data_IF_712449590328
#
_entry.id   IF_712449590328
#
_cell.length_a   1.000
_cell.length_b   1.000
_cell.length_c   1.000
_cell.angle_alpha   90.00
_cell.angle_beta   90.00
_cell.angle_gamma   90.00
#
_symmetry.space_group_name_H-M   'P 1'
#
loop_
_entity.id
_entity.type
_entity.pdbx_description
1 polymer ?
#
# COMPACT_ATOMS: atom_id res chain seq x y z
N UNK A 1 -0.69 17.89 16.91
CA UNK A 1 -0.42 17.97 16.46
C UNK A 1 -0.09 16.23 15.58
N UNK A 2 -0.08 15.40 16.46
CA UNK A 2 0.26 14.05 16.33
C UNK A 2 -0.79 13.12 15.21
N UNK A 3 -1.85 14.18 15.54
CA UNK A 3 -3.16 13.48 14.37
C UNK A 3 -2.83 13.83 13.21
N UNK A 4 -2.16 15.08 12.82
CA UNK A 4 -1.98 15.58 11.19
C UNK A 4 -0.95 14.74 10.71
N UNK A 5 -0.05 13.89 11.39
CA UNK A 5 1.50 13.34 10.77
C UNK A 5 0.61 12.05 10.53
N UNK A 6 0.07 11.50 11.21
CA UNK A 6 -0.90 10.05 11.31
C UNK A 6 -1.91 9.89 9.97
N UNK A 7 -2.47 11.30 9.26
CA UNK A 7 -3.36 11.46 8.46
C UNK A 7 -2.35 11.56 7.03
N UNK A 8 -1.71 11.99 7.35
CA UNK A 8 -0.28 12.62 6.13
C UNK A 8 0.19 11.23 5.63
N UNK A 9 0.83 10.25 6.47
CA UNK A 9 1.47 9.02 6.59
C UNK A 9 0.23 8.05 5.87
N UNK A 10 -0.86 7.68 6.61
CA UNK A 10 -1.89 7.00 5.37
C UNK A 10 -1.91 7.62 4.22
N UNK A 11 -2.38 8.93 4.09
CA UNK A 11 -2.53 9.60 2.49
C UNK A 11 -1.28 9.00 1.39
N UNK A 12 -0.18 9.08 2.32
CA UNK A 12 1.21 8.93 1.30
C UNK A 12 0.80 7.60 1.08
N UNK A 13 1.50 6.82 1.83
CA UNK A 13 0.77 5.28 1.63
C UNK A 13 -0.47 4.68 0.96
N UNK A 14 -1.33 5.06 0.91
CA UNK A 14 -2.62 5.22 -0.06
C UNK A 14 -2.11 5.54 -1.47
N UNK A 15 -1.36 6.36 -1.79
CA UNK A 15 -1.47 7.36 -2.97
C UNK A 15 -0.30 6.48 -3.72
N UNK A 16 0.64 6.19 -3.20
CA UNK A 16 1.80 4.98 -3.24
C UNK A 16 1.54 3.45 -3.38
N UNK A 17 0.52 2.92 -3.19
CA UNK A 17 -0.05 1.14 -3.36
C UNK A 17 -0.63 1.73 -4.32
N UNK A 18 -2.25 2.97 -4.32
CA UNK A 18 -2.83 2.83 -5.70
C UNK A 18 -2.39 3.19 -6.85
N UNK A 19 -1.24 3.77 -6.65
CA UNK A 19 -0.28 4.13 -7.78
C UNK A 19 1.20 3.15 -8.45
N UNK A 20 1.37 2.35 -7.68
CA UNK A 20 2.20 0.71 -7.84
C UNK A 20 0.91 0.19 -8.55
N UNK A 21 -0.55 -0.27 -8.29
CA UNK A 21 -1.49 -0.90 -9.13
C UNK A 21 -1.30 -0.64 -10.07
N UNK A 22 -2.05 1.11 -10.44
CA UNK A 22 -2.34 1.37 -12.01
C UNK A 22 -1.15 1.10 -12.65
N UNK A 23 0.39 1.50 -12.40
CA UNK A 23 1.46 1.22 -12.96
C UNK A 23 1.37 -0.23 -13.89
N UNK A 24 0.77 -1.59 -12.60
CA UNK A 24 0.83 -3.20 -12.83
C UNK A 24 -0.69 -3.12 -13.84
N UNK A 25 -1.55 -2.31 -14.16
CA UNK A 25 -2.83 -2.81 -14.90
C UNK A 25 -1.78 -1.85 -16.13
N UNK A 26 -1.51 -0.94 -16.11
CA UNK A 26 -1.23 -0.49 -17.62
C UNK A 26 0.19 -1.02 -18.22
N UNK A 27 0.64 -1.40 -17.93
CA UNK A 27 2.30 -1.93 -17.69
C UNK A 27 1.86 -3.57 -17.95
N UNK A 28 2.42 -4.10 -19.21
CA UNK A 28 2.37 -6.08 -18.98
C UNK A 28 4.18 -6.32 -17.80
N UNK A 29 3.11 -7.36 -17.53
CA UNK A 29 4.33 -7.52 -16.87
C UNK A 29 5.99 -8.70 -17.66
N UNK A 30 6.90 -8.08 -17.55
CA UNK A 30 7.79 -9.22 -18.27
C UNK A 30 7.94 -10.54 -17.48
N UNK A 31 7.72 -11.43 -18.89
CA UNK A 31 7.41 -12.96 -18.40
C UNK A 31 8.54 -13.50 -17.61
N UNK A 32 9.93 -12.84 -18.10
CA UNK A 32 11.34 -13.74 -16.76
C UNK A 32 11.02 -13.52 -15.73
N UNK A 33 10.44 -12.79 -15.03
CA UNK A 33 10.32 -12.35 -13.71
C UNK A 33 8.29 -11.97 -13.16
N UNK A 34 8.15 -11.97 -13.83
CA UNK A 34 6.49 -12.17 -13.68
C UNK A 34 5.91 -12.71 -11.88
N UNK A 35 6.45 -13.67 -11.96
CA UNK A 35 6.30 -14.64 -10.59
C UNK A 35 6.93 -14.09 -9.44
N UNK A 36 8.20 -13.67 -9.49
CA UNK A 36 8.38 -12.52 -8.27
C UNK A 36 7.76 -11.44 -8.25
N UNK A 37 7.18 -10.44 -9.25
CA UNK A 37 6.42 -9.35 -9.42
C UNK A 37 5.28 -9.28 -8.50
N UNK A 38 4.89 -10.73 -8.70
CA UNK A 38 3.05 -10.93 -8.51
C UNK A 38 3.24 -11.22 -6.85
N UNK A 39 4.20 -11.91 -6.12
CA UNK A 39 4.45 -12.61 -4.95
C UNK A 39 4.84 -11.11 -4.36
N UNK A 40 5.68 -10.30 -4.80
CA UNK A 40 6.34 -9.47 -4.47
C UNK A 40 5.06 -8.11 -4.04
N UNK A 41 3.90 -8.30 -5.11
CA UNK A 41 2.79 -7.02 -5.04
C UNK A 41 2.03 -7.71 -3.71
N UNK A 42 1.80 -9.27 -3.89
CA UNK A 42 0.83 -9.48 -2.89
C UNK A 42 1.76 -9.54 -1.28
N UNK A 43 3.04 -9.52 -0.91
CA UNK A 43 3.67 -9.05 -0.05
C UNK A 43 3.35 -7.52 0.29
N UNK A 44 3.45 -6.59 -0.17
CA UNK A 44 3.18 -4.88 -0.64
C UNK A 44 1.55 -4.96 -0.48
N UNK A 45 0.71 -5.44 -0.47
CA UNK A 45 -0.62 -5.44 -0.12
C UNK A 45 -0.74 -5.79 0.99
N UNK A 46 -0.10 -6.58 1.83
CA UNK A 46 -0.59 -6.96 3.36
C UNK A 46 0.39 -6.59 4.00
N UNK A 47 1.36 -5.59 3.22
CA UNK A 47 1.99 -3.98 4.26
C UNK A 47 1.18 -3.38 4.51
N UNK A 48 0.49 -3.13 3.08
CA UNK A 48 -0.44 -1.86 3.25
C UNK A 48 -1.59 -2.03 3.88
N UNK A 49 -2.07 -3.28 3.78
CA UNK A 49 -3.39 -3.89 4.94
C UNK A 49 -3.26 -3.48 6.33
N UNK A 50 -1.94 -4.35 6.37
CA UNK A 50 -1.39 -3.77 8.34
C UNK A 50 -1.63 -2.45 8.66
N UNK A 51 -0.83 -1.71 7.75
CA UNK A 51 -0.68 -0.01 8.20
C UNK A 51 -1.83 0.66 7.75
N UNK A 52 -2.47 0.13 7.33
CA UNK A 52 -3.96 0.90 7.34
C UNK A 52 -4.91 0.91 8.78
N UNK A 53 -4.97 -0.77 8.97
CA UNK A 53 -5.38 -1.17 10.56
C UNK A 53 -5.01 -0.71 11.03
N UNK A 54 -3.21 -0.35 10.78
CA UNK A 54 -2.85 0.54 12.06
C UNK A 54 -2.88 1.87 12.08
N UNK A 55 -2.91 2.50 11.01
CA UNK A 55 -3.82 3.68 11.48
C UNK A 55 -5.01 4.72 11.39
N UNK A 56 -5.58 3.53 10.67
CA UNK A 56 -7.31 3.95 10.59
C UNK A 56 -7.92 3.02 12.10
N UNK A 57 -7.25 1.67 12.47
CA UNK A 57 -8.16 1.28 13.47
C UNK A 57 -7.57 1.91 14.83
N UNK A 58 -6.65 2.33 14.89
CA UNK A 58 -6.27 3.54 15.97
C UNK A 58 -7.02 4.56 15.92
N UNK A 59 -7.41 5.05 14.89
CA UNK A 59 -8.75 5.88 14.87
C UNK A 59 -10.24 6.36 15.25
N UNK A 60 -10.66 5.05 15.73
CA UNK A 60 -11.42 4.86 16.32
C UNK A 60 -11.91 4.74 18.36
N UNK A 61 -9.98 4.85 18.74
CA UNK A 61 -10.10 5.13 20.23
C UNK A 61 -10.26 4.04 20.93
N UNK A 62 -9.54 3.12 20.85
CA UNK A 62 -9.02 2.81 21.93
C UNK A 62 -7.59 2.77 22.52
#
# INVERSE_FOLDING_TARGET
>A
MKAKVRMCMGLIMSVGFFGLITVLILKPVPQPNADIIKVLVGFIGGAFVTMMSFYFGDSEGK
#
